data_IF_653218772238
#
_entry.id   IF_653218772238
#
_cell.length_a   1.000
_cell.length_b   1.000
_cell.length_c   1.000
_cell.angle_alpha   90.00
_cell.angle_beta   90.00
_cell.angle_gamma   90.00
#
_symmetry.space_group_name_H-M   'P 1'
#
loop_
_entity.id
_entity.type
_entity.pdbx_description
1 polymer ?
#
# COMPACT_ATOMS: atom_id res chain seq x y z
N UNK A 1 0.64 -11.91 -10.65
CA UNK A 1 -0.42 -10.48 -11.15
C UNK A 1 0.31 -8.95 -10.73
N UNK A 2 -0.14 -8.88 -9.29
CA UNK A 2 0.09 -8.15 -8.51
C UNK A 2 1.57 -7.67 -8.55
N UNK A 3 2.36 -8.33 -8.21
CA UNK A 3 3.59 -8.03 -8.83
C UNK A 3 4.22 -7.46 -10.14
N UNK A 4 3.62 -8.02 -11.19
CA UNK A 4 3.69 -7.48 -12.40
C UNK A 4 2.84 -5.91 -12.63
N UNK A 5 1.57 -5.78 -12.13
CA UNK A 5 1.42 -4.03 -11.93
C UNK A 5 2.67 -3.40 -11.22
N UNK A 6 2.87 -4.02 -9.99
CA UNK A 6 3.88 -3.01 -9.11
C UNK A 6 5.08 -2.68 -10.17
N UNK A 7 5.61 -3.79 -10.93
CA UNK A 7 6.89 -3.55 -11.99
C UNK A 7 6.54 -2.49 -13.09
N UNK A 8 5.45 -2.82 -13.62
CA UNK A 8 4.94 -1.82 -14.56
C UNK A 8 4.57 -0.18 -14.27
N UNK A 9 3.92 -0.17 -12.90
CA UNK A 9 3.68 1.48 -12.33
C UNK A 9 5.21 2.09 -11.86
N UNK A 10 5.84 1.31 -11.72
CA UNK A 10 7.27 1.81 -11.10
C UNK A 10 7.91 2.44 -12.11
N UNK A 11 8.47 2.79 -12.65
CA UNK A 11 8.63 4.20 -13.92
C UNK A 11 7.74 5.16 -13.77
N UNK A 12 6.87 4.75 -13.38
CA UNK A 12 5.57 6.05 -13.17
C UNK A 12 5.70 6.77 -12.63
N UNK A 13 5.75 5.72 -10.98
CA UNK A 13 5.72 6.53 -9.65
C UNK A 13 6.69 7.05 -8.95
N UNK A 14 8.07 6.00 -9.49
CA UNK A 14 9.15 6.26 -8.81
C UNK A 14 9.97 7.55 -9.38
N UNK A 15 10.00 8.62 -9.98
CA UNK A 15 10.30 9.71 -10.58
C UNK A 15 11.03 10.66 -9.43
N UNK A 16 12.59 11.18 -10.72
CA UNK A 16 13.01 11.63 -8.91
C UNK A 16 12.47 13.29 -10.29
N UNK A 17 12.39 14.06 -9.19
CA UNK A 17 12.02 15.92 -9.42
C UNK A 17 13.01 16.85 -8.51
N UNK A 18 13.66 17.43 -9.31
CA UNK A 18 14.72 18.62 -9.01
C UNK A 18 13.99 19.98 -9.79
N UNK A 19 12.61 20.09 -9.71
CA UNK A 19 11.94 21.65 -9.98
C UNK A 19 12.16 22.71 -9.20
N UNK A 20 12.52 22.76 -8.16
CA UNK A 20 12.30 23.86 -7.10
C UNK A 20 11.22 24.05 -6.11
N UNK A 21 10.89 25.50 -6.01
CA UNK A 21 9.78 25.56 -5.14
C UNK A 21 8.43 25.56 -6.28
N UNK A 22 8.91 25.86 -7.30
CA UNK A 22 8.04 26.24 -8.46
C UNK A 22 7.89 25.35 -9.29
N UNK A 23 8.62 24.53 -9.72
CA UNK A 23 8.56 23.48 -10.83
C UNK A 23 9.97 24.12 -12.11
N UNK A 24 10.12 25.38 -11.64
CA UNK A 24 10.61 26.30 -12.81
C UNK A 24 12.50 25.78 -13.15
N UNK A 25 12.80 25.27 -12.24
CA UNK A 25 14.21 24.73 -12.01
C UNK A 25 15.18 26.36 -12.47
N UNK A 26 14.98 27.77 -11.74
CA UNK A 26 15.07 28.50 -12.04
C UNK A 26 16.74 29.20 -11.70
N UNK A 27 16.79 28.22 -10.66
CA UNK A 27 18.51 27.97 -10.18
C UNK A 27 19.53 27.41 -10.66
N UNK A 28 19.28 26.56 -11.92
CA UNK A 28 20.19 25.72 -12.76
C UNK A 28 20.14 26.49 -13.86
N UNK A 29 19.35 27.76 -14.71
CA UNK A 29 18.57 28.29 -15.78
C UNK A 29 18.46 27.59 -16.84
N UNK A 30 19.48 27.38 -17.96
CA UNK A 30 19.19 26.37 -18.95
C UNK A 30 19.03 24.85 -19.00
N UNK A 31 20.28 24.50 -17.30
CA UNK A 31 20.68 23.45 -17.10
C UNK A 31 19.76 22.51 -16.64
N UNK A 32 18.42 23.06 -15.83
CA UNK A 32 17.40 22.46 -14.93
C UNK A 32 17.61 21.24 -15.03
N UNK A 33 17.04 20.78 -16.67
CA UNK A 33 16.35 19.25 -16.89
C UNK A 33 18.18 18.20 -17.41
N UNK A 34 18.98 18.85 -17.46
CA UNK A 34 20.29 18.22 -17.68
C UNK A 34 20.37 17.73 -16.23
N UNK A 35 20.89 18.61 -15.30
CA UNK A 35 20.76 18.22 -13.80
C UNK A 35 20.00 17.22 -13.17
N UNK A 36 18.68 17.41 -12.93
CA UNK A 36 17.65 16.59 -13.11
C UNK A 36 18.12 15.00 -13.60
N UNK A 37 18.51 15.27 -14.87
CA UNK A 37 18.24 13.70 -15.29
C UNK A 37 19.53 13.52 -15.23
N UNK A 38 20.84 13.58 -14.37
CA UNK A 38 21.82 13.51 -14.06
C UNK A 38 21.48 12.53 -12.31
N UNK A 39 20.42 13.28 -11.61
CA UNK A 39 20.26 13.27 -10.37
C UNK A 39 19.42 12.15 -10.61
N UNK A 40 18.72 11.72 -11.34
CA UNK A 40 17.91 10.79 -11.72
C UNK A 40 18.44 9.46 -12.07
N UNK A 41 19.71 9.47 -13.05
CA UNK A 41 20.18 8.26 -13.32
C UNK A 41 21.32 8.04 -12.22
N UNK A 42 21.61 8.97 -11.45
CA UNK A 42 22.19 8.52 -10.33
C UNK A 42 21.57 7.66 -9.11
N UNK A 43 20.28 7.85 -9.23
CA UNK A 43 19.68 7.27 -8.06
C UNK A 43 18.39 6.25 -8.58
N UNK A 44 18.93 5.66 -10.36
CA UNK A 44 18.22 4.64 -10.90
C UNK A 44 17.01 4.97 -11.04
N UNK A 45 16.22 5.98 -11.12
CA UNK A 45 15.04 6.22 -11.55
C UNK A 45 14.67 7.21 -12.72
N UNK A 46 13.43 7.54 -12.96
CA UNK A 46 13.16 8.43 -14.23
C UNK A 46 13.41 9.49 -13.31
N UNK A 47 13.64 10.65 -14.41
CA UNK A 47 13.23 11.96 -14.09
C UNK A 47 11.58 12.06 -14.56
N UNK A 48 11.46 13.08 -13.73
CA UNK A 48 10.00 13.54 -14.28
C UNK A 48 9.85 14.52 -15.21
N UNK A 49 9.16 14.43 -16.19
CA UNK A 49 8.78 15.17 -17.43
C UNK A 49 8.50 16.62 -16.97
N UNK A 50 7.96 16.85 -16.15
CA UNK A 50 7.76 18.20 -15.53
C UNK A 50 7.66 18.19 -13.99
N UNK A 51 8.81 18.53 -13.79
CA UNK A 51 9.25 18.24 -12.42
C UNK A 51 8.88 19.48 -11.59
N UNK A 52 7.41 19.50 -11.12
CA UNK A 52 6.79 20.42 -10.28
C UNK A 52 5.92 19.66 -8.78
N UNK A 53 5.91 20.09 -7.78
CA UNK A 53 5.48 19.72 -6.51
C UNK A 53 4.07 19.64 -6.35
N UNK A 54 3.13 20.17 -7.44
CA UNK A 54 1.69 20.32 -7.80
C UNK A 54 1.35 18.77 -8.30
N UNK A 55 2.20 18.38 -9.11
CA UNK A 55 1.89 16.84 -9.73
C UNK A 55 2.31 15.83 -9.11
N UNK A 56 1.41 15.37 -8.33
CA UNK A 56 1.09 14.08 -7.28
C UNK A 56 0.19 13.05 -7.90
N UNK A 57 0.33 13.01 -8.96
CA UNK A 57 -1.16 11.70 -9.69
C UNK A 57 -0.20 10.86 -9.72
N UNK A 58 1.15 10.37 -9.85
CA UNK A 58 2.05 9.49 -9.89
C UNK A 58 1.69 8.82 -8.39
N UNK A 59 2.19 9.67 -6.92
CA UNK A 59 1.30 8.77 -6.05
C UNK A 59 -0.01 8.48 -5.79
N UNK A 60 -0.90 8.88 -6.66
CA UNK A 60 -2.32 8.33 -5.96
C UNK A 60 -1.98 7.11 -7.08
N UNK A 61 -1.41 6.89 -8.24
CA UNK A 61 -1.24 5.90 -8.75
C UNK A 61 -0.94 4.64 -8.16
N UNK A 62 0.12 4.73 -7.13
CA UNK A 62 0.90 4.05 -6.60
C UNK A 62 -0.03 3.45 -5.71
N UNK A 63 -0.39 4.68 -4.41
CA UNK A 63 -2.23 4.27 -3.72
C UNK A 63 -2.91 3.17 -4.29
N UNK A 64 -3.80 3.62 -5.44
CA UNK A 64 -4.61 2.75 -6.11
C UNK A 64 -3.97 1.19 -6.58
N UNK A 65 -2.67 1.32 -7.12
CA UNK A 65 -2.29 -0.43 -7.08
C UNK A 65 -2.10 -0.90 -5.59
N UNK A 66 -1.64 -0.23 -4.38
CA UNK A 66 -1.41 -0.91 -3.15
C UNK A 66 -2.56 -1.23 -2.58
N UNK A 67 -3.56 -0.62 -2.87
CA UNK A 67 -5.31 -0.79 -2.69
C UNK A 67 -5.89 -1.85 -3.32
N UNK A 68 -5.23 -2.11 -4.55
CA UNK A 68 -5.81 -3.38 -5.44
C UNK A 68 -5.56 -4.48 -5.04
N UNK A 69 -3.86 -4.85 -4.45
CA UNK A 69 -3.27 -5.69 -4.13
C UNK A 69 -4.09 -5.79 -2.60
N UNK A 70 -4.26 -4.62 -1.59
CA UNK A 70 -5.12 -5.23 -0.25
C UNK A 70 -6.49 -5.80 -0.40
N UNK A 71 -7.04 -5.37 -1.07
CA UNK A 71 -8.39 -6.19 -1.66
C UNK A 71 -8.04 -7.45 -2.07
N UNK A 72 -7.08 -7.65 -2.79
CA UNK A 72 -6.99 -9.41 -3.12
C UNK A 72 -6.41 -9.95 -1.54
N UNK A 73 -5.75 -9.20 -0.91
CA UNK A 73 -5.42 -10.44 0.66
C UNK A 73 -6.54 -9.89 1.12
N UNK A 74 -7.65 -9.12 1.35
CA UNK A 74 -8.77 -9.20 1.89
C UNK A 74 -9.78 -9.90 1.73
N UNK A 75 -9.74 -10.35 0.41
CA UNK A 75 -10.44 -11.29 -0.18
C UNK A 75 -10.31 -13.09 0.69
N UNK A 76 -8.89 -12.99 0.16
CA UNK A 76 -8.33 -14.39 0.45
C UNK A 76 -8.26 -14.37 2.29
N UNK A 77 -8.04 -13.61 2.76
CA UNK A 77 -8.93 -13.49 4.29
C UNK A 77 -10.55 -13.86 4.76
N UNK A 78 -11.14 -12.74 3.92
CA UNK A 78 -12.16 -13.67 3.58
C UNK A 78 -13.20 -14.74 3.70
N UNK A 79 -12.24 -15.68 2.66
CA UNK A 79 -12.56 -17.15 2.44
C UNK A 79 -11.97 -17.84 3.58
N UNK A 80 -10.53 -17.62 3.96
CA UNK A 80 -10.12 -18.66 5.56
C UNK A 80 -11.13 -18.02 6.44
N UNK A 81 -11.77 -16.83 7.04
CA UNK A 81 -12.98 -16.51 7.91
C UNK A 81 -14.21 -17.11 7.54
N UNK A 82 -14.32 -17.26 6.75
CA UNK A 82 -15.56 -18.49 6.30
C UNK A 82 -15.43 -19.34 6.69
N UNK A 83 -14.47 -20.26 6.15
CA UNK A 83 -14.39 -21.58 5.83
C UNK A 83 -13.95 -22.38 7.49
N UNK A 84 -13.54 -21.38 8.48
CA UNK A 84 -13.31 -21.36 9.92
C UNK A 84 -14.89 -21.34 10.68
N UNK A 85 -16.17 -20.81 10.24
CA UNK A 85 -17.01 -21.07 10.50
C UNK A 85 -17.62 -22.52 10.94
N UNK A 86 -18.55 -22.84 11.94
CA UNK A 86 -18.79 -23.99 12.82
C UNK A 86 -19.47 -25.03 11.66
N UNK A 87 -19.98 -23.94 10.80
CA UNK A 87 -21.18 -24.72 9.58
C UNK A 87 -20.16 -25.58 9.02
N UNK A 88 -18.88 -24.87 8.13
CA UNK A 88 -18.39 -25.56 7.27
C UNK A 88 -16.95 -25.85 7.78
N UNK A 89 -16.08 -25.48 8.92
CA UNK A 89 -14.64 -26.32 9.21
C UNK A 89 -13.98 -26.66 8.40
N UNK A 90 -13.56 -25.94 7.81
CA UNK A 90 -12.96 -27.12 6.00
C UNK A 90 -11.04 -26.17 6.45
N UNK A 91 -10.90 -24.94 7.22
CA UNK A 91 -9.98 -24.63 7.66
C UNK A 91 -9.65 -24.01 8.58
N UNK A 92 -8.53 -23.97 9.04
CA UNK A 92 -8.29 -23.17 10.63
C UNK A 92 -6.62 -22.20 10.26
N UNK A 93 -6.64 -20.94 11.31
CA UNK A 93 -5.92 -20.19 11.01
C UNK A 93 -4.21 -20.95 11.92
N UNK A 94 -3.33 -21.05 11.34
CA UNK A 94 -1.93 -21.02 12.33
C UNK A 94 -2.38 -20.92 13.90
N UNK A 95 -1.70 -21.16 15.04
CA UNK A 95 -2.04 -21.26 16.14
C UNK A 95 -0.27 -20.65 16.67
N UNK A 96 0.18 -19.60 17.06
CA UNK A 96 1.51 -19.43 17.57
C UNK A 96 1.46 -20.38 18.78
N UNK A 97 2.72 -21.07 18.99
CA UNK A 97 2.64 -21.97 20.03
C UNK A 97 2.71 -21.10 21.52
N UNK A 98 2.03 -20.82 22.35
CA UNK A 98 2.08 -20.13 23.73
C UNK A 98 0.71 -18.96 23.42
N UNK A 99 0.04 -18.90 22.53
CA UNK A 99 -0.84 -18.26 22.48
C UNK A 99 -2.24 -19.18 23.45
N UNK A 100 -2.84 -18.27 24.20
CA UNK A 100 -3.84 -18.44 24.34
C UNK A 100 -5.05 -18.13 23.65
N UNK A 101 -5.67 -18.96 22.96
CA UNK A 101 -7.37 -18.02 22.25
C UNK A 101 -8.21 -17.89 22.95
N UNK A 102 -8.46 -18.06 23.98
CA UNK A 102 -9.69 -17.48 25.08
C UNK A 102 -9.26 -17.62 26.79
N UNK A 103 -9.29 -16.75 27.33
CA UNK A 103 -9.25 -17.23 29.05
C UNK A 103 -10.09 -17.81 29.36
N UNK A 104 -11.20 -18.10 28.48
CA UNK A 104 -13.42 -18.68 29.28
C UNK A 104 -13.22 -19.97 28.41
N UNK A 105 -12.66 -20.04 27.16
CA UNK A 105 -12.68 -21.00 26.11
C UNK A 105 -11.49 -21.68 25.66
N UNK A 106 -10.66 -22.41 26.27
CA UNK A 106 -9.01 -22.77 25.87
C UNK A 106 -9.60 -23.44 24.19
N UNK A 107 -10.53 -23.81 23.88
CA UNK A 107 -11.06 -24.71 22.52
C UNK A 107 -11.52 -23.66 21.87
N UNK A 108 -11.33 -22.38 22.03
CA UNK A 108 -12.76 -21.52 21.29
C UNK A 108 -11.13 -20.44 20.28
N UNK A 109 -11.20 -20.92 18.65
CA UNK A 109 -9.90 -20.10 18.12
C UNK A 109 -10.93 -19.34 17.16
N UNK A 110 -10.49 -17.78 17.50
CA UNK A 110 -10.57 -16.69 16.81
C UNK A 110 -9.77 -16.69 15.42
N UNK A 111 -10.25 -16.18 14.87
CA UNK A 111 -9.73 -15.71 13.16
C UNK A 111 -9.20 -14.37 13.27
N UNK A 112 -8.18 -13.98 14.48
CA UNK A 112 -7.94 -13.08 14.39
C UNK A 112 -7.03 -12.49 13.56
N UNK A 113 -5.99 -13.30 12.77
CA UNK A 113 -5.15 -12.48 11.50
C UNK A 113 -5.83 -12.57 10.43
N UNK A 114 -6.93 -13.30 10.24
CA UNK A 114 -8.44 -12.79 8.64
C UNK A 114 -9.10 -11.57 9.18
N UNK A 115 -9.17 -11.54 10.22
CA UNK A 115 -9.89 -10.11 10.39
C UNK A 115 -9.07 -9.06 10.85
N UNK A 116 -7.63 -8.89 11.23
CA UNK A 116 -6.96 -7.79 10.86
C UNK A 116 -6.39 -7.54 9.32
N UNK A 117 -6.28 -8.88 8.48
CA UNK A 117 -6.18 -8.54 7.15
C UNK A 117 -7.18 -7.69 6.58
N UNK A 118 -8.53 -7.97 7.08
CA UNK A 118 -9.78 -7.60 6.04
C UNK A 118 -9.59 -5.82 6.78
N UNK A 119 -9.68 -5.80 8.15
CA UNK A 119 -9.72 -4.72 8.79
C UNK A 119 -8.48 -3.66 7.84
N UNK A 120 -7.46 -3.93 8.09
CA UNK A 120 -6.47 -3.17 7.09
C UNK A 120 -6.49 -3.00 5.98
N UNK A 121 -7.15 -4.38 4.78
CA UNK A 121 -7.67 -4.02 3.27
C UNK A 121 -8.45 -3.09 3.36
N UNK A 122 -9.38 -2.76 4.27
CA UNK A 122 -10.59 -1.63 4.21
C UNK A 122 -10.09 -0.35 4.37
N UNK A 123 -9.19 -0.26 5.60
CA UNK A 123 -8.54 0.68 5.65
C UNK A 123 -7.60 1.66 4.22
N UNK A 124 -6.91 0.79 3.72
CA UNK A 124 -5.91 0.82 2.85
C UNK A 124 -7.20 1.39 1.23
N UNK A 125 -7.89 0.66 0.99
CA UNK A 125 -9.20 0.93 0.00
C UNK A 125 -9.50 2.46 0.54
N UNK A 126 -10.09 2.48 1.73
CA UNK A 126 -10.10 3.94 2.20
C UNK A 126 -9.46 5.45 2.21
N UNK A 127 -8.11 5.23 2.30
CA UNK A 127 -7.06 6.01 1.44
C UNK A 127 -7.10 6.40 -0.12
N UNK A 128 -8.12 5.82 -0.67
CA UNK A 128 -8.21 5.95 -2.18
C UNK A 128 -8.75 7.33 -2.85
N UNK A 129 -9.72 7.30 -2.07
CA UNK A 129 -10.36 8.54 -2.61
C UNK A 129 -9.69 10.21 -1.71
N UNK A 130 -9.35 9.95 -0.38
CA UNK A 130 -8.05 10.62 0.06
C UNK A 130 -6.91 11.33 -0.80
N UNK A 131 -6.26 10.16 -1.53
CA UNK A 131 -5.12 10.55 -2.13
C UNK A 131 -5.61 10.87 -3.48
N UNK A 132 -7.25 11.00 -3.97
CA UNK A 132 -7.04 11.67 -5.23
C UNK A 132 -7.90 12.88 -5.18
N UNK A 133 -8.53 13.15 -3.74
CA UNK A 133 -8.77 14.73 -3.48
C UNK A 133 -7.23 15.44 -3.32
N UNK A 134 -6.16 14.66 -3.00
CA UNK A 134 -4.68 15.40 -2.77
C UNK A 134 -4.14 15.65 -4.19
N UNK A 135 -4.56 14.93 -5.33
CA UNK A 135 -4.05 15.28 -6.61
C UNK A 135 -4.48 16.75 -6.87
N UNK A 136 -5.58 17.38 -6.04
CA UNK A 136 -6.16 18.68 -6.50
C UNK A 136 -5.70 19.77 -5.62
N UNK A 137 -4.45 19.93 -6.37
CA UNK A 137 -3.89 20.93 -5.84
C UNK A 137 -3.70 22.34 -6.88
N UNK A 138 -3.72 23.24 -6.31
CA UNK A 138 -3.81 24.55 -6.54
C UNK A 138 -2.29 25.16 -6.58
N UNK A 139 -1.81 25.70 -7.91
CA UNK A 139 -0.88 26.79 -8.18
C UNK A 139 0.35 25.77 -8.00
N UNK A 140 1.85 26.07 -7.58
CA UNK A 140 2.92 25.66 -7.44
C UNK A 140 3.12 24.61 -6.94
N UNK A 141 2.03 24.40 -5.44
CA UNK A 141 1.86 23.70 -4.42
C UNK A 141 1.46 24.05 -3.22
N UNK A 142 0.55 23.49 -2.50
CA UNK A 142 -0.60 23.29 -1.30
C UNK A 142 -0.08 22.72 -0.51
N UNK A 143 0.05 23.23 1.07
CA UNK A 143 0.41 22.49 2.10
C UNK A 143 -0.65 21.42 2.66
N UNK A 144 -2.09 21.71 1.85
CA UNK A 144 -3.24 20.81 2.50
C UNK A 144 -3.45 19.27 1.47
N UNK A 145 -3.05 19.49 0.79
CA UNK A 145 -2.94 18.65 -0.41
C UNK A 145 -1.66 17.79 -0.50
N UNK A 146 -0.77 18.10 0.00
CA UNK A 146 0.64 17.86 0.24
C UNK A 146 0.63 16.80 1.56
N UNK A 147 0.15 17.18 2.85
CA UNK A 147 -0.13 16.81 3.72
C UNK A 147 -0.96 15.31 3.95
N UNK A 148 -2.48 15.76 3.16
CA UNK A 148 -3.23 14.84 2.47
C UNK A 148 -2.71 13.03 2.40
N UNK A 149 -1.07 13.86 0.96
CA UNK A 149 -1.18 12.84 0.12
C UNK A 149 0.18 11.75 0.79
N UNK A 150 1.10 12.63 2.07
CA UNK A 150 1.56 12.07 2.32
C UNK A 150 0.74 11.46 3.78
N UNK A 151 0.33 11.69 4.31
CA UNK A 151 -0.63 10.89 5.29
C UNK A 151 -1.34 8.98 4.68
N UNK A 152 -1.36 9.35 3.45
CA UNK A 152 -2.64 8.57 2.13
C UNK A 152 -1.50 7.53 2.49
N UNK A 153 0.24 7.85 2.16
CA UNK A 153 0.77 7.48 1.09
C UNK A 153 1.61 6.54 2.39
N UNK A 154 1.63 6.89 3.75
CA UNK A 154 3.15 6.74 4.95
C UNK A 154 1.67 5.21 5.38
N UNK A 155 0.15 5.59 5.86
CA UNK A 155 -0.48 5.03 6.31
C UNK A 155 -0.70 3.49 5.40
N UNK A 156 -0.92 3.76 4.07
CA UNK A 156 -1.17 2.48 2.94
C UNK A 156 0.06 1.64 2.88
N UNK A 157 1.42 2.44 3.24
CA UNK A 157 2.80 1.28 3.01
C UNK A 157 2.81 0.48 4.29
N UNK A 158 2.66 0.99 5.95
CA UNK A 158 2.36 0.40 6.74
C UNK A 158 1.51 -0.31 6.82
N UNK A 159 -0.01 -0.15 6.81
CA UNK A 159 -0.90 -1.10 6.84
C UNK A 159 -0.86 -2.47 6.04
N UNK A 160 -0.02 -2.10 4.47
CA UNK A 160 0.26 -3.20 3.82
C UNK A 160 1.20 -4.03 3.60
N UNK A 161 2.65 -3.48 4.39
CA UNK A 161 3.48 -4.02 4.99
C UNK A 161 3.16 -5.29 6.10
N UNK A 162 2.24 -4.73 7.51
CA UNK A 162 1.41 -5.29 7.75
C UNK A 162 -0.29 -6.86 6.89
N UNK A 163 -0.71 -6.25 6.52
CA UNK A 163 -1.13 -6.98 5.38
C UNK A 163 -0.18 -8.25 4.92
N UNK A 164 0.61 -7.88 4.07
CA UNK A 164 1.39 -9.15 3.67
C UNK A 164 2.07 -10.27 4.70
N UNK A 165 2.77 -9.64 5.61
CA UNK A 165 3.21 -10.26 6.59
C UNK A 165 2.35 -11.17 7.06
N UNK A 166 0.75 -10.76 7.53
CA UNK A 166 0.08 -11.59 7.91
C UNK A 166 -0.97 -12.42 6.72
N UNK A 167 -0.72 -12.51 6.12
CA UNK A 167 -1.34 -13.05 4.91
C UNK A 167 -0.09 -14.01 4.48
N UNK A 168 0.98 -13.99 4.48
CA UNK A 168 1.79 -14.92 4.45
C UNK A 168 2.07 -16.11 5.52
N UNK A 169 1.62 -15.61 6.77
CA UNK A 169 1.07 -16.47 8.12
C UNK A 169 0.09 -17.41 7.53
N UNK A 170 -0.86 -16.68 7.20
CA UNK A 170 -2.35 -17.44 7.26
C UNK A 170 -1.60 -18.75 5.77
N UNK A 171 -0.92 -18.22 4.92
CA UNK A 171 -1.10 -19.28 3.48
C UNK A 171 0.22 -20.41 3.68
N UNK A 172 1.09 -20.13 4.69
CA UNK A 172 1.98 -21.04 5.46
C UNK A 172 1.42 -22.11 6.48
N UNK A 173 0.30 -21.47 6.90
CA UNK A 173 -0.36 -22.36 8.18
C UNK A 173 -1.29 -23.53 7.62
N UNK A 174 -1.67 -23.15 6.48
CA UNK A 174 -3.49 -23.71 5.80
C UNK A 174 -3.18 -25.26 5.30
N UNK A 175 -2.04 -25.98 6.38
CA UNK A 175 -1.39 -27.62 5.90
C UNK A 175 -2.35 -28.82 6.79
N UNK A 176 -3.35 -28.02 7.79
CA UNK A 176 -4.02 -29.24 8.32
C UNK A 176 -5.71 -28.91 8.19
N UNK A 177 -6.43 -29.53 6.88
CA UNK A 177 -8.12 -29.49 7.72
C UNK A 177 -8.04 -30.93 8.29
N UNK A 178 -8.96 -30.53 9.30
CA UNK A 178 -9.34 -30.87 10.42
C UNK A 178 -9.56 -32.64 9.75
N UNK A 179 -8.75 -33.67 9.57
CA UNK A 179 -9.33 -34.92 9.95
C UNK A 179 -10.75 -35.49 11.06
#
# INVERSE_FOLDING_TARGET
>A
RHVERLRQCEPRVFQAMLGGAAGTAASFGDQGMKVQGAMAAHLDMVGMAVPARSIMDHLAEHIMVLALLAASCGKFANEIYTGMKQEFGEVEEPISPGTVGSSTMPQKHNPHLSQDVMAYAAQIRAMVPLALEAVMTEHEANRQTSLMMRQAQNQVCILLGDTLERVRILAQGQGRARS
#
